data_IF_062859901660
#
_entry.id   IF_062859901660
#
_cell.length_a   1.000
_cell.length_b   1.000
_cell.length_c   1.000
_cell.angle_alpha   90.00
_cell.angle_beta   90.00
_cell.angle_gamma   90.00
#
_symmetry.space_group_name_H-M   'P 1'
#
loop_
_entity.id
_entity.type
_entity.pdbx_description
1 polymer ?
#
# COMPACT_ATOMS: atom_id res chain seq x y z
N UNK A 1 -28.44 -2.66 -2.86
CA UNK A 1 -26.97 -2.69 -1.62
C UNK A 1 -26.29 -3.70 -2.13
N UNK A 2 -24.76 -3.44 -2.54
CA UNK A 2 -23.67 -3.92 -2.81
C UNK A 2 -22.95 -4.98 -1.45
N UNK A 3 -23.74 -5.72 -1.34
CA UNK A 3 -22.44 -6.80 -0.03
C UNK A 3 -20.87 -6.74 -0.89
N UNK A 4 -20.07 -6.16 -0.40
CA UNK A 4 -18.88 -6.66 -1.02
C UNK A 4 -18.30 -7.35 0.14
N UNK A 5 -17.92 -9.09 -0.47
CA UNK A 5 -17.57 -10.07 0.09
C UNK A 5 -16.01 -10.00 1.00
N UNK A 6 -15.88 -10.29 2.17
CA UNK A 6 -14.86 -9.75 3.01
C UNK A 6 -13.87 -10.13 2.40
N UNK A 7 -12.49 -9.41 2.41
CA UNK A 7 -11.09 -9.91 1.83
C UNK A 7 -10.55 -11.00 2.57
N UNK A 8 -10.26 -11.99 1.99
CA UNK A 8 -10.09 -13.11 3.04
C UNK A 8 -8.20 -12.54 3.05
N UNK A 9 -7.76 -12.64 3.71
CA UNK A 9 -6.20 -12.34 4.08
C UNK A 9 -5.35 -12.84 4.93
N UNK A 10 -4.21 -13.65 4.70
CA UNK A 10 -2.95 -14.11 5.25
C UNK A 10 -2.31 -12.96 5.83
N UNK A 11 -1.86 -13.47 6.95
CA UNK A 11 -0.95 -11.99 7.94
C UNK A 11 0.67 -12.49 7.45
N UNK A 12 0.98 -12.21 5.88
CA UNK A 12 2.29 -12.73 5.35
C UNK A 12 3.03 -12.08 6.58
N UNK A 13 3.30 -10.63 7.26
CA UNK A 13 4.26 -10.42 8.06
C UNK A 13 4.71 -11.16 9.12
N UNK A 14 3.73 -12.40 9.48
CA UNK A 14 4.66 -13.24 10.80
C UNK A 14 4.62 -14.17 10.19
N UNK A 15 4.99 -14.57 8.73
CA UNK A 15 5.53 -15.87 8.21
C UNK A 15 7.08 -15.57 8.83
N UNK A 16 7.19 -17.11 9.51
CA UNK A 16 8.56 -17.53 9.66
C UNK A 16 9.27 -18.43 8.89
N UNK A 17 10.18 -17.87 8.22
CA UNK A 17 10.70 -19.20 7.25
C UNK A 17 11.05 -20.39 7.55
N UNK A 18 12.20 -20.50 8.93
CA UNK A 18 12.33 -21.53 9.25
C UNK A 18 10.92 -22.59 9.51
N UNK A 19 9.78 -22.05 10.09
CA UNK A 19 8.63 -22.86 10.37
C UNK A 19 7.62 -23.18 9.35
N UNK A 20 8.03 -22.27 7.96
CA UNK A 20 7.23 -22.51 6.66
C UNK A 20 8.17 -23.94 6.35
N UNK A 21 9.48 -23.85 6.13
CA UNK A 21 10.64 -24.68 5.52
C UNK A 21 10.20 -25.82 6.16
N UNK A 22 10.10 -26.14 7.84
CA UNK A 22 10.06 -27.15 8.77
C UNK A 22 8.23 -28.53 7.77
N UNK A 23 7.66 -27.29 8.20
CA UNK A 23 6.06 -27.73 7.74
C UNK A 23 6.47 -28.01 6.41
N UNK A 24 6.98 -27.56 5.46
CA UNK A 24 6.73 -28.19 4.28
C UNK A 24 7.56 -29.57 4.17
N UNK A 25 9.03 -29.63 4.36
CA UNK A 25 9.18 -30.80 4.81
C UNK A 25 8.79 -32.09 5.41
N UNK A 26 7.93 -32.21 6.74
CA UNK A 26 7.29 -32.74 7.06
C UNK A 26 5.86 -33.34 6.43
N UNK A 27 5.16 -32.03 5.28
CA UNK A 27 3.98 -32.78 4.46
C UNK A 27 4.42 -32.48 2.85
N UNK A 28 5.70 -33.08 2.93
CA UNK A 28 6.17 -33.58 1.41
C UNK A 28 5.45 -34.75 0.80
N UNK A 29 4.55 -34.80 -0.40
CA UNK A 29 3.71 -36.03 -1.26
C UNK A 29 4.86 -36.71 -1.16
N UNK A 30 4.36 -37.76 -0.90
CA UNK A 30 5.47 -38.78 -0.76
C UNK A 30 5.75 -39.28 -2.98
N UNK A 31 4.38 -38.89 -3.71
CA UNK A 31 3.88 -38.91 -5.18
C UNK A 31 2.91 -37.80 -5.38
N UNK A 32 3.66 -37.04 -6.03
CA UNK A 32 3.09 -35.95 -7.14
C UNK A 32 2.35 -36.48 -8.01
N UNK A 33 1.06 -36.14 -8.24
CA UNK A 33 0.44 -36.49 -9.49
C UNK A 33 0.71 -35.79 -11.09
N UNK A 34 1.69 -36.62 -11.70
CA UNK A 34 2.58 -36.04 -12.89
C UNK A 34 2.06 -36.29 -14.14
N UNK A 35 0.75 -37.13 -14.11
CA UNK A 35 -0.17 -37.31 -15.23
C UNK A 35 -0.25 -36.31 -16.08
N UNK A 36 -0.63 -35.31 -15.61
CA UNK A 36 -0.27 -34.33 -16.23
C UNK A 36 0.23 -32.71 -15.84
N UNK A 37 0.73 -31.67 -16.42
CA UNK A 37 1.50 -30.60 -15.92
C UNK A 37 -0.09 -30.00 -15.24
N UNK A 38 -1.19 -29.97 -15.58
CA UNK A 38 -2.77 -29.46 -14.68
C UNK A 38 -2.53 -29.88 -13.58
N UNK A 39 -2.26 -30.96 -13.38
CA UNK A 39 -2.37 -31.85 -12.11
C UNK A 39 -1.62 -32.09 -11.33
N UNK A 40 0.01 -32.22 -11.49
CA UNK A 40 1.27 -31.50 -11.41
C UNK A 40 1.26 -30.14 -10.71
N UNK A 41 1.20 -29.23 -11.34
CA UNK A 41 0.62 -28.34 -10.25
C UNK A 41 -0.37 -27.73 -9.60
N UNK A 42 -1.75 -28.24 -9.92
CA UNK A 42 -2.77 -28.80 -8.80
C UNK A 42 -2.05 -28.85 -7.23
N UNK A 43 -1.77 -30.31 -7.63
CA UNK A 43 -0.76 -31.05 -6.18
C UNK A 43 0.00 -29.86 -5.71
N UNK A 44 1.24 -29.86 -6.56
CA UNK A 44 1.79 -28.63 -5.86
C UNK A 44 1.47 -27.38 -4.78
N UNK A 45 0.58 -26.64 -5.66
CA UNK A 45 -0.03 -25.43 -5.01
C UNK A 45 -1.11 -25.98 -3.69
N UNK A 46 -1.39 -26.95 -4.37
CA UNK A 46 -2.12 -27.82 -2.48
C UNK A 46 -1.28 -28.15 -1.46
N UNK A 47 -0.12 -28.24 -1.52
CA UNK A 47 0.54 -28.73 -0.24
C UNK A 47 1.10 -27.84 0.33
N UNK A 48 1.50 -26.58 -1.03
CA UNK A 48 1.78 -25.27 -0.07
C UNK A 48 1.15 -24.56 0.26
N UNK A 49 -0.39 -24.44 -0.44
CA UNK A 49 -1.49 -23.95 0.84
C UNK A 49 -1.84 -25.07 1.65
N UNK A 50 -1.90 -26.31 1.99
CA UNK A 50 -1.95 -26.46 3.36
C UNK A 50 -0.43 -26.12 4.40
N UNK A 51 0.29 -26.15 3.62
CA UNK A 51 1.71 -25.53 4.94
C UNK A 51 1.45 -24.73 5.41
N UNK A 52 1.00 -23.37 4.51
CA UNK A 52 0.60 -22.21 4.83
C UNK A 52 -0.89 -22.20 5.69
N UNK A 53 -2.11 -23.24 5.51
CA UNK A 53 -2.85 -23.40 6.37
C UNK A 53 -2.57 -23.49 7.80
N UNK A 54 -1.73 -23.70 8.10
CA UNK A 54 -1.12 -24.52 9.44
C UNK A 54 -0.32 -23.19 10.07
N UNK A 55 0.46 -22.55 9.45
CA UNK A 55 1.38 -21.47 10.44
C UNK A 55 0.57 -20.38 10.03
N UNK A 56 -0.46 -19.57 8.91
CA UNK A 56 -1.22 -18.47 8.79
C UNK A 56 -2.01 -18.91 8.11
N UNK A 57 -3.22 -19.76 8.98
CA UNK A 57 -4.28 -19.16 8.19
C UNK A 57 -4.83 -18.49 7.45
N UNK A 58 -5.71 -18.82 6.30
CA UNK A 58 -6.51 -17.67 5.87
C UNK A 58 -7.14 -17.23 6.82
N UNK A 59 -7.20 -16.04 7.76
CA UNK A 59 -7.64 -15.40 8.71
C UNK A 59 -8.85 -14.45 8.00
N UNK A 60 -9.90 -14.46 8.59
CA UNK A 60 -11.40 -13.85 7.78
C UNK A 60 -11.19 -12.52 8.83
N UNK A 61 -9.56 -11.88 8.99
CA UNK A 61 -9.55 -10.79 9.73
C UNK A 61 -10.09 -9.44 9.28
N UNK A 62 -10.89 -8.80 9.89
CA UNK A 62 -11.44 -7.54 9.88
C UNK A 62 -12.05 -7.00 8.93
N UNK A 63 -13.03 -6.44 8.30
CA UNK A 63 -13.62 -5.28 7.58
C UNK A 63 -12.28 -4.03 7.47
N UNK A 64 -11.70 -4.19 6.96
CA UNK A 64 -11.17 -3.23 6.71
C UNK A 64 -11.42 -1.87 7.45
N UNK A 65 -11.06 -1.28 7.94
CA UNK A 65 -11.49 0.05 9.03
C UNK A 65 -11.88 1.01 7.40
N UNK A 66 -13.15 1.12 7.33
CA UNK A 66 -13.41 1.95 6.35
C UNK A 66 -12.74 3.51 6.53
N UNK A 67 -11.73 3.03 5.56
CA UNK A 67 -11.05 4.84 5.10
C UNK A 67 -12.22 5.89 5.00
N UNK A 68 -12.41 6.70 6.46
CA UNK A 68 -13.49 7.63 6.49
C UNK A 68 -13.08 8.49 4.74
N UNK A 69 -14.19 7.67 3.94
CA UNK A 69 -14.38 8.10 2.63
C UNK A 69 -14.67 9.56 2.79
N UNK A 70 -13.65 10.65 2.21
CA UNK A 70 -14.16 11.49 2.19
C UNK A 70 -15.84 12.45 1.99
N UNK A 71 -16.56 12.17 2.37
CA UNK A 71 -17.67 12.76 2.40
C UNK A 71 -18.68 13.37 1.40
N UNK A 72 -17.32 14.26 1.07
CA UNK A 72 -17.66 15.24 -0.33
C UNK A 72 -16.97 14.60 -1.18
N UNK A 73 -15.96 13.66 -1.59
CA UNK A 73 -15.43 12.83 -2.57
C UNK A 73 -16.43 12.12 -3.59
N UNK A 74 -17.81 12.90 -4.27
CA UNK A 74 -18.48 12.01 -5.03
C UNK A 74 -17.88 11.18 -6.18
N UNK A 75 -18.76 10.42 -7.43
CA UNK A 75 -18.58 9.81 -8.46
C UNK A 75 -17.77 10.86 -9.84
N UNK A 76 -18.31 12.00 -9.96
CA UNK A 76 -17.82 13.29 -10.29
C UNK A 76 -16.72 13.73 -10.36
N UNK A 77 -16.02 13.40 -9.63
CA UNK A 77 -13.95 14.06 -8.91
C UNK A 77 -13.49 12.69 -9.15
N UNK A 78 -14.68 11.51 -8.66
CA UNK A 78 -13.58 9.94 -9.30
C UNK A 78 -13.14 10.11 -10.63
N UNK A 79 -14.21 10.41 -11.38
CA UNK A 79 -14.08 10.33 -12.94
C UNK A 79 -13.50 11.27 -13.59
N UNK A 80 -12.97 12.43 -13.14
CA UNK A 80 -11.91 13.56 -13.25
C UNK A 80 -10.90 13.31 -13.38
N UNK A 81 -10.50 12.72 -11.89
CA UNK A 81 -9.72 11.68 -11.63
C UNK A 81 -8.98 10.74 -12.15
N UNK A 82 -9.81 10.02 -12.99
CA UNK A 82 -10.00 9.27 -13.64
C UNK A 82 -9.14 9.79 -15.31
N UNK A 83 -10.09 10.37 -15.53
CA UNK A 83 -9.78 11.10 -16.88
C UNK A 83 -8.28 11.62 -16.85
N UNK A 84 -8.09 12.12 -15.71
CA UNK A 84 -6.48 13.68 -15.53
C UNK A 84 -5.46 12.13 -15.62
N UNK A 85 -6.21 11.52 -14.99
CA UNK A 85 -4.93 9.94 -15.36
C UNK A 85 -4.81 8.94 -16.53
N UNK A 86 -5.75 8.85 -17.46
CA UNK A 86 -6.57 8.43 -18.98
C UNK A 86 -5.00 9.64 -19.48
N UNK A 87 -5.46 10.97 -19.66
CA UNK A 87 -4.33 12.00 -20.04
C UNK A 87 -3.26 11.85 -20.02
N UNK A 88 -2.65 11.45 -18.89
CA UNK A 88 -1.51 11.69 -18.33
C UNK A 88 -0.84 10.08 -19.32
N UNK A 89 -1.44 8.84 -18.73
CA UNK A 89 -0.89 7.79 -19.86
C UNK A 89 -0.89 8.17 -21.09
N UNK A 90 -1.65 9.20 -21.95
CA UNK A 90 -1.43 9.04 -23.45
C UNK A 90 -0.37 10.14 -23.62
N UNK A 91 -0.01 11.06 -22.49
CA UNK A 91 0.78 11.87 -22.39
C UNK A 91 1.90 11.24 -22.79
N UNK A 92 2.54 10.26 -21.58
CA UNK A 92 3.77 9.29 -21.46
C UNK A 92 3.92 8.69 -22.77
N UNK A 93 3.02 8.10 -23.44
CA UNK A 93 2.97 7.13 -24.49
C UNK A 93 3.17 8.32 -26.05
N UNK A 94 2.17 9.60 -25.92
CA UNK A 94 2.71 10.05 -27.17
C UNK A 94 3.65 11.29 -27.21
N UNK A 95 4.34 11.32 -26.08
CA UNK A 95 4.81 12.54 -25.71
C UNK A 95 4.97 13.44 -26.62
N UNK A 96 3.66 13.91 -26.89
CA UNK A 96 3.27 15.50 -27.52
C UNK A 96 2.70 16.40 -26.82
N UNK A 97 3.22 17.76 -27.26
CA UNK A 97 3.28 18.71 -26.28
C UNK A 97 1.52 19.55 -26.35
N UNK A 98 0.93 19.01 -27.22
CA UNK A 98 -0.45 19.16 -27.25
C UNK A 98 -1.22 18.47 -26.16
N UNK A 99 -0.88 16.82 -26.10
CA UNK A 99 -1.78 16.84 -24.95
C UNK A 99 -0.86 16.94 -23.35
N UNK A 100 0.02 17.31 -23.77
CA UNK A 100 0.76 17.98 -22.31
C UNK A 100 0.54 19.02 -21.63
N UNK A 101 -0.25 20.00 -22.60
CA UNK A 101 -0.83 21.23 -22.67
C UNK A 101 -1.93 20.86 -21.36
N UNK A 102 -3.12 20.12 -22.41
CA UNK A 102 -4.01 19.82 -21.66
C UNK A 102 -4.12 18.77 -20.73
N UNK A 103 -3.31 17.93 -20.69
CA UNK A 103 -3.20 17.21 -19.10
C UNK A 103 -2.94 18.58 -17.57
N UNK A 104 -2.13 18.81 -18.27
CA UNK A 104 -1.75 20.18 -17.53
C UNK A 104 -2.81 21.03 -16.84
N UNK A 105 -3.40 21.87 -17.95
CA UNK A 105 -4.88 22.51 -17.43
C UNK A 105 -5.79 21.28 -16.95
N UNK A 106 -6.11 20.38 -16.92
CA UNK A 106 -6.53 19.00 -16.14
C UNK A 106 -6.29 18.89 -14.82
N UNK A 107 -4.90 18.60 -14.66
CA UNK A 107 -4.10 18.55 -13.02
C UNK A 107 -5.07 20.26 -12.56
N UNK A 108 -4.80 21.19 -13.15
CA UNK A 108 -4.72 22.51 -12.48
C UNK A 108 -6.07 22.93 -12.31
N UNK A 109 -7.02 22.55 -13.17
CA UNK A 109 -8.86 22.40 -12.86
C UNK A 109 -8.99 20.94 -11.57
N UNK A 110 -8.72 20.13 -11.63
CA UNK A 110 -8.92 18.99 -10.56
C UNK A 110 -9.19 19.48 -8.94
N UNK A 111 -8.38 20.58 -8.61
CA UNK A 111 -7.95 20.89 -7.32
C UNK A 111 -9.32 21.81 -6.86
N UNK A 112 -9.30 22.60 -8.14
CA UNK A 112 -10.83 23.89 -7.85
C UNK A 112 -12.18 23.16 -7.96
N UNK A 113 -12.26 21.77 -8.51
CA UNK A 113 -13.27 20.84 -8.46
C UNK A 113 -13.31 20.33 -7.02
N UNK A 114 -12.51 20.01 -6.66
CA UNK A 114 -12.17 19.15 -5.37
C UNK A 114 -12.91 20.65 -3.92
N UNK A 115 -12.37 21.82 -4.14
CA UNK A 115 -12.62 23.14 -3.07
C UNK A 115 -14.18 23.30 -3.54
N UNK A 116 -14.88 23.41 -4.84
CA UNK A 116 -15.86 23.63 -4.98
C UNK A 116 -16.68 22.54 -4.53
N UNK A 117 -16.32 21.42 -4.72
CA UNK A 117 -17.68 20.06 -3.90
C UNK A 117 -17.39 19.82 -2.49
N UNK A 118 -16.20 19.97 -2.20
CA UNK A 118 -16.15 20.52 -0.47
C UNK A 118 -17.07 22.16 0.00
N UNK A 119 -16.99 22.34 -0.18
CA UNK A 119 -17.74 24.01 0.15
C UNK A 119 -19.25 23.61 -0.13
N UNK A 120 -19.91 23.22 -1.46
CA UNK A 120 -20.84 22.67 -1.42
C UNK A 120 -21.63 21.96 -0.37
N UNK A 121 -20.75 20.75 0.04
CA UNK A 121 -20.83 19.57 0.96
C UNK A 121 -21.29 20.07 1.82
N UNK A 122 -20.41 20.81 2.36
CA UNK A 122 -20.30 21.85 4.03
C UNK A 122 -21.85 22.57 4.25
N UNK A 123 -21.62 23.75 2.91
CA UNK A 123 -22.49 24.62 2.85
C UNK A 123 -24.48 24.04 3.00
N UNK A 124 -24.23 22.96 1.99
CA UNK A 124 -25.70 21.98 2.45
C UNK A 124 -25.54 21.70 3.98
N UNK A 125 -24.88 20.86 4.60
CA UNK A 125 -24.50 20.15 5.87
C UNK A 125 -24.92 21.07 6.77
N UNK A 126 -24.45 22.24 6.27
CA UNK A 126 -24.66 23.90 7.44
C UNK A 126 -26.30 23.71 7.51
N UNK A 127 -26.45 24.74 6.23
CA UNK A 127 -27.93 24.61 5.75
C UNK A 127 -29.24 23.86 6.78
N UNK A 128 -28.84 22.52 5.98
CA UNK A 128 -29.51 21.15 6.83
C UNK A 128 -29.64 21.26 8.48
N UNK A 129 -28.54 21.72 8.84
CA UNK A 129 -28.91 21.71 10.38
C UNK A 129 -28.63 23.04 11.22
N UNK A 130 -29.84 23.92 10.51
CA UNK A 130 -29.59 25.77 10.59
C UNK A 130 -30.82 25.93 12.13
N UNK A 131 -31.51 24.51 12.51
CA UNK A 131 -31.94 24.68 13.58
C UNK A 131 -31.53 23.62 14.70
N UNK A 132 -30.52 23.36 15.19
CA UNK A 132 -30.00 22.66 15.94
C UNK A 132 -28.41 22.91 15.76
N UNK A 133 -27.83 24.11 16.48
CA UNK A 133 -26.26 24.91 16.97
C UNK A 133 -25.89 23.69 17.32
N UNK A 134 -26.01 22.83 18.04
CA UNK A 134 -24.73 21.53 18.14
C UNK A 134 -24.54 20.85 17.00
N UNK A 135 -24.84 20.42 16.15
CA UNK A 135 -25.22 19.95 14.25
C UNK A 135 -24.21 20.75 13.17
N UNK A 136 -24.41 22.36 13.73
CA UNK A 136 -23.28 23.26 12.70
C UNK A 136 -22.27 23.45 13.47
N UNK A 137 -22.11 23.42 14.74
CA UNK A 137 -20.86 22.96 15.51
C UNK A 137 -19.83 21.88 15.23
N UNK A 138 -20.42 20.56 15.32
CA UNK A 138 -19.84 19.49 14.91
C UNK A 138 -19.40 19.33 13.28
N UNK A 139 -20.19 20.23 12.52
CA UNK A 139 -19.96 19.98 11.19
C UNK A 139 -18.19 21.00 11.09
N UNK A 140 -18.44 22.68 11.77
CA UNK A 140 -17.32 23.78 12.01
C UNK A 140 -16.29 22.72 12.56
N UNK A 141 -16.39 21.58 13.30
CA UNK A 141 -14.98 21.14 14.07
C UNK A 141 -14.80 19.82 12.90
N UNK A 142 -15.44 19.30 12.35
CA UNK A 142 -15.30 18.69 11.03
C UNK A 142 -14.49 18.91 9.70
N UNK A 143 -14.56 20.70 10.22
CA UNK A 143 -13.93 21.27 8.77
C UNK A 143 -12.71 21.83 9.02
N UNK A 144 -12.68 21.99 10.46
CA UNK A 144 -11.44 23.08 11.06
C UNK A 144 -10.01 21.99 11.85
N UNK A 145 -11.14 20.84 11.91
CA UNK A 145 -10.31 19.54 12.53
C UNK A 145 -10.26 18.80 11.38
N UNK A 146 -9.81 18.40 10.16
CA UNK A 146 -9.77 17.46 9.62
C UNK A 146 -8.90 16.45 10.52
N UNK A 147 -9.69 14.86 10.03
CA UNK A 147 -9.17 13.75 10.97
C UNK A 147 -7.29 14.14 11.24
N UNK A 148 -7.09 14.27 12.33
CA UNK A 148 -5.45 14.11 12.47
C UNK A 148 -4.72 13.11 11.41
N UNK A 149 -4.29 13.61 10.60
CA UNK A 149 -2.94 12.56 10.02
C UNK A 149 -2.04 12.45 10.88
N UNK A 150 -1.77 11.12 11.16
CA UNK A 150 -0.92 10.28 11.97
C UNK A 150 0.38 11.50 12.12
N UNK A 151 0.42 11.64 13.51
CA UNK A 151 1.03 12.85 13.64
C UNK A 151 2.19 13.11 12.73
N UNK A 152 2.51 14.11 11.86
CA UNK A 152 3.68 14.31 11.24
C UNK A 152 5.04 14.80 12.26
N UNK A 153 5.70 13.68 11.92
CA UNK A 153 7.16 13.48 12.45
C UNK A 153 7.41 14.78 12.79
N UNK A 154 7.76 14.60 14.31
CA UNK A 154 7.98 15.97 14.93
C UNK A 154 9.26 16.77 14.36
N UNK A 155 10.37 15.69 13.76
CA UNK A 155 11.98 16.78 12.98
C UNK A 155 12.21 15.63 12.04
N UNK A 156 10.87 15.69 11.06
CA UNK A 156 11.89 15.33 9.92
C UNK A 156 13.25 14.72 9.39
N UNK A 157 14.02 16.17 10.19
CA UNK A 157 15.98 15.79 10.14
C UNK A 157 16.76 14.59 10.70
N UNK A 158 15.74 14.43 12.25
CA UNK A 158 15.73 13.94 13.20
C UNK A 158 16.40 12.10 12.39
N UNK A 159 14.66 12.27 11.97
CA UNK A 159 14.74 10.46 11.24
C UNK A 159 15.33 10.38 9.81
N UNK A 160 16.14 11.72 9.54
CA UNK A 160 16.61 11.35 8.45
C UNK A 160 17.75 10.62 8.78
N UNK A 161 18.40 11.32 9.55
CA UNK A 161 19.58 10.89 10.68
C UNK A 161 19.72 9.47 11.09
N UNK A 162 18.64 9.15 11.70
CA UNK A 162 18.15 8.16 12.56
C UNK A 162 18.13 7.45 11.57
N UNK A 163 17.82 7.01 9.83
CA UNK A 163 17.55 6.44 8.52
C UNK A 163 19.39 5.97 8.50
N UNK A 164 20.19 7.22 7.91
CA UNK A 164 21.01 7.41 7.75
C UNK A 164 22.19 6.19 8.64
N UNK A 165 22.23 6.59 9.82
CA UNK A 165 23.01 5.69 11.14
C UNK A 165 22.57 4.52 11.06
N UNK A 166 21.21 4.25 11.12
CA UNK A 166 20.70 2.83 10.94
C UNK A 166 21.73 1.93 9.83
N UNK A 167 21.65 2.32 8.63
CA UNK A 167 22.13 1.96 7.27
C UNK A 167 23.57 2.03 7.29
N UNK A 168 24.59 3.50 8.47
CA UNK A 168 25.69 2.79 8.15
C UNK A 168 26.25 2.12 9.11
N UNK A 169 25.70 1.71 10.29
CA UNK A 169 25.92 0.28 11.56
C UNK A 169 25.21 -0.89 10.73
N UNK A 170 24.36 -1.15 10.03
CA UNK A 170 23.86 -2.36 9.09
C UNK A 170 24.79 -2.77 8.43
N UNK A 171 25.60 -1.81 7.26
CA UNK A 171 27.07 -1.62 6.54
C UNK A 171 27.98 -2.33 7.23
N UNK A 172 28.40 -1.67 8.79
CA UNK A 172 29.09 -2.26 9.48
C UNK A 172 29.39 -3.49 9.69
N UNK A 173 27.85 -4.23 10.66
CA UNK A 173 27.75 -5.48 11.11
C UNK A 173 27.96 -6.55 10.04
N UNK A 174 28.11 -6.29 8.49
CA UNK A 174 27.82 -6.69 7.28
C UNK A 174 29.38 -7.22 7.09
N UNK A 175 29.98 -6.38 6.87
CA UNK A 175 31.39 -6.10 6.62
C UNK A 175 32.08 -6.60 7.75
N UNK A 176 32.00 -6.66 9.48
CA UNK A 176 32.30 -7.23 10.34
C UNK A 176 32.02 -8.71 10.21
N UNK A 177 30.20 -9.09 10.05
CA UNK A 177 30.09 -10.84 9.64
C UNK A 177 31.17 -11.17 8.65
N UNK A 178 30.98 -10.89 7.48
CA UNK A 178 31.87 -11.33 6.19
C UNK A 178 32.89 -10.38 6.04
N UNK A 179 33.91 -10.81 7.36
CA UNK A 179 35.87 -9.86 6.87
C UNK A 179 36.13 -10.80 5.03
N UNK A 180 36.58 -9.98 4.62
CA UNK A 180 36.88 -9.96 2.90
C UNK A 180 38.52 -11.02 3.48
N UNK A 181 37.77 -12.63 2.66
CA UNK A 181 39.06 -13.28 2.62
C UNK A 181 39.73 -12.60 0.94
N UNK A 182 40.64 -11.45 1.50
CA UNK A 182 41.71 -11.53 0.63
C UNK A 182 42.91 -11.82 1.28
N UNK A 183 43.66 -12.78 1.03
CA UNK A 183 44.74 -13.34 1.06
C UNK A 183 45.64 -12.99 -0.21
N UNK A 184 46.85 -12.40 0.18
CA UNK A 184 47.62 -11.82 -1.20
C UNK A 184 48.70 -12.65 -0.41
N UNK A 185 48.92 -14.06 -0.74
CA UNK A 185 49.95 -15.00 -0.80
C UNK A 185 50.90 -14.65 -2.42
N UNK A 186 51.79 -13.61 -3.08
CA UNK A 186 52.52 -14.23 -3.75
C UNK A 186 53.90 -14.23 -3.17
N UNK A 187 54.24 -15.42 -3.61
CA UNK A 187 55.56 -16.04 -3.28
C UNK A 187 56.32 -15.07 -4.51
N UNK A 188 57.92 -14.71 -4.54
CA UNK A 188 58.54 -15.00 -5.77
C UNK A 188 59.29 -15.55 -5.79
N UNK A 189 59.02 -16.65 -6.65
CA UNK A 189 59.82 -17.93 -7.59
C UNK A 189 60.86 -17.22 -7.90
N UNK A 190 62.20 -17.52 -7.24
CA UNK A 190 63.79 -17.57 -7.92
C UNK A 190 64.22 -18.44 -9.33
#
# INVERSE_FOLDING_TARGET
MNIRTPLRRRKWHKLKATEFINSLEKKRPGNLNTNNITNFTHSVNKWIEDSLEEIIPLSSTKKLPRKKSAPWFNASLLEKKRECRKQEKKWRYTQDDSVKREYKNMIRAYPLEIKKAQATYYSDKIEAAANSPKEIFNALKDLIHPIEEPETMDSPQQHVEDLASFFLCKIQDIYVAFPNQRSCDDEPGG
#
